data_IF_721858756205
#
_entry.id   IF_721858756205
#
_cell.length_a   1.000
_cell.length_b   1.000
_cell.length_c   1.000
_cell.angle_alpha   90.00
_cell.angle_beta   90.00
_cell.angle_gamma   90.00
#
_symmetry.space_group_name_H-M   'P 1'
#
loop_
_entity.id
_entity.type
_entity.pdbx_description
1 polymer ?
#
# COMPACT_ATOMS: atom_id res chain seq x y z
N UNK A 1 1.24 -30.45 4.45
CA UNK A 1 1.90 -29.14 3.64
C UNK A 1 1.93 -28.05 4.71
N UNK A 2 2.90 -28.27 5.37
CA UNK A 2 2.63 -26.71 6.02
C UNK A 2 2.21 -25.68 5.45
N UNK A 3 1.12 -25.20 5.42
CA UNK A 3 0.14 -23.66 4.91
C UNK A 3 0.94 -22.49 5.83
N UNK A 4 2.26 -22.11 5.04
CA UNK A 4 2.68 -21.13 5.58
C UNK A 4 2.15 -20.07 5.10
N UNK A 5 1.15 -19.40 6.00
CA UNK A 5 0.84 -18.08 5.02
C UNK A 5 2.00 -17.19 4.26
N UNK A 6 1.66 -17.03 3.35
CA UNK A 6 2.70 -16.05 3.00
C UNK A 6 2.73 -14.66 3.08
N UNK A 7 2.77 -13.82 4.31
CA UNK A 7 2.88 -12.66 4.66
C UNK A 7 4.34 -11.49 4.03
N UNK A 8 3.89 -11.05 2.62
CA UNK A 8 4.46 -10.29 2.16
C UNK A 8 3.56 -8.66 2.56
N UNK A 9 4.91 -7.81 2.17
CA UNK A 9 4.63 -6.30 3.06
C UNK A 9 5.35 -5.72 3.93
N UNK A 10 4.36 -4.67 4.89
CA UNK A 10 4.42 -4.22 6.10
C UNK A 10 3.60 -4.89 7.40
N UNK A 11 4.21 -5.55 7.50
CA UNK A 11 3.00 -5.89 9.10
C UNK A 11 3.72 -5.27 10.57
N UNK A 12 2.74 -4.85 10.83
CA UNK A 12 2.97 -4.02 12.72
C UNK A 12 2.53 -4.94 13.41
N UNK A 13 4.24 -5.21 14.61
CA UNK A 13 4.04 -6.50 15.25
C UNK A 13 4.17 -5.15 16.90
N UNK A 14 4.13 -6.23 17.73
CA UNK A 14 4.32 -5.24 19.61
C UNK A 14 5.39 -4.78 19.47
N UNK A 15 6.75 -5.06 18.98
CA UNK A 15 7.65 -4.09 19.22
C UNK A 15 8.61 -3.06 17.90
N UNK A 16 7.13 -3.42 16.72
CA UNK A 16 7.81 -2.86 15.63
C UNK A 16 6.94 -3.21 14.66
N UNK A 17 7.88 -2.75 13.54
CA UNK A 17 7.59 -3.22 11.76
C UNK A 17 8.14 -4.81 11.65
N UNK A 18 7.83 -5.19 10.55
CA UNK A 18 8.22 -6.00 9.42
C UNK A 18 8.03 -6.10 8.12
N UNK A 19 9.18 -5.62 7.74
CA UNK A 19 9.14 -5.55 6.50
C UNK A 19 9.48 -7.05 5.75
N UNK A 20 8.58 -7.14 4.15
CA UNK A 20 9.29 -8.99 3.33
C UNK A 20 8.92 -8.64 2.49
N UNK A 21 9.82 -8.80 1.24
CA UNK A 21 9.88 -8.34 0.08
C UNK A 21 9.87 -9.77 -1.09
N UNK A 22 9.51 -10.23 -1.77
CA UNK A 22 10.03 -10.74 -2.64
C UNK A 22 10.76 -10.35 -3.71
N UNK A 23 12.12 -10.64 -4.13
CA UNK A 23 12.53 -9.97 -5.02
C UNK A 23 13.79 -11.56 -5.07
N UNK A 24 13.99 -12.41 -6.17
CA UNK A 24 15.14 -13.64 -6.06
C UNK A 24 16.02 -13.16 -6.86
N UNK A 25 15.97 -12.02 -7.89
CA UNK A 25 16.58 -11.62 -8.97
C UNK A 25 17.45 -10.15 -8.51
N UNK A 26 17.27 -10.00 -7.48
CA UNK A 26 18.07 -8.97 -6.45
C UNK A 26 19.14 -9.55 -5.71
N UNK A 27 20.04 -8.44 -6.37
CA UNK A 27 21.41 -8.71 -5.37
C UNK A 27 21.69 -8.14 -4.17
N UNK A 28 20.90 -6.88 -3.59
CA UNK A 28 20.71 -6.18 -2.67
C UNK A 28 18.95 -5.43 -2.51
N UNK A 29 18.85 -5.60 -1.51
CA UNK A 29 17.64 -4.92 -1.02
C UNK A 29 17.34 -3.83 -0.25
N UNK A 30 17.02 -2.62 -0.52
CA UNK A 30 17.21 -1.73 0.83
C UNK A 30 15.70 -1.34 1.18
N UNK A 31 15.46 -1.35 2.45
CA UNK A 31 14.64 -0.44 2.92
C UNK A 31 14.61 0.96 2.89
N UNK A 32 13.53 1.90 2.41
CA UNK A 32 13.63 3.28 2.53
C UNK A 32 13.06 3.84 3.04
N UNK A 33 13.07 5.07 4.09
CA UNK A 33 12.08 5.70 4.61
C UNK A 33 11.97 6.69 4.43
N UNK A 34 10.91 7.65 4.70
CA UNK A 34 10.54 8.87 4.34
C UNK A 34 10.25 9.48 5.44
N UNK A 35 10.46 10.75 5.22
CA UNK A 35 9.63 11.85 6.69
C UNK A 35 8.39 12.45 6.15
N UNK A 36 8.66 12.52 4.72
CA UNK A 36 7.25 13.46 3.84
C UNK A 36 7.17 13.00 2.70
N UNK A 37 5.90 12.99 2.17
CA UNK A 37 5.34 12.59 1.10
C UNK A 37 5.99 13.26 0.35
N UNK A 38 6.74 14.41 0.21
CA UNK A 38 7.61 15.04 -0.73
C UNK A 38 8.90 14.87 -1.11
N UNK A 39 9.51 14.12 -0.03
CA UNK A 39 10.89 13.27 -0.33
C UNK A 39 11.10 12.86 -1.30
N UNK A 40 12.73 12.95 -2.01
CA UNK A 40 12.76 12.55 -3.28
C UNK A 40 13.88 10.85 -2.81
N UNK A 41 14.16 11.20 -1.50
CA UNK A 41 15.45 10.18 -0.97
C UNK A 41 14.99 10.10 0.67
N UNK A 42 15.37 9.10 0.73
CA UNK A 42 15.02 8.22 1.88
C UNK A 42 16.36 7.98 2.74
N UNK A 43 15.97 7.75 4.03
CA UNK A 43 16.98 7.49 5.01
C UNK A 43 16.81 5.34 4.68
N UNK A 44 18.15 4.92 4.21
CA UNK A 44 18.06 3.60 3.63
C UNK A 44 18.55 2.51 4.94
N UNK A 45 18.17 0.94 4.57
CA UNK A 45 18.51 0.19 5.45
C UNK A 45 18.79 -0.70 4.99
N UNK A 46 19.57 -2.12 4.85
CA UNK A 46 19.83 -2.86 4.11
C UNK A 46 19.00 -4.03 4.61
N UNK A 47 18.52 -5.38 4.12
CA UNK A 47 17.55 -5.70 4.51
C UNK A 47 18.24 -6.99 3.93
N UNK A 48 17.99 -8.15 4.96
CA UNK A 48 18.47 -9.43 5.20
C UNK A 48 17.90 -10.23 4.21
N UNK A 49 18.64 -10.90 2.92
CA UNK A 49 18.27 -12.07 2.40
C UNK A 49 18.03 -13.46 3.09
N UNK A 50 16.72 -13.42 3.29
CA UNK A 50 16.46 -15.19 3.58
C UNK A 50 16.62 -16.36 2.24
N UNK A 51 15.78 -17.14 2.80
CA UNK A 51 15.88 -18.57 1.98
C UNK A 51 14.41 -18.33 0.79
N UNK A 52 14.79 -18.90 -0.45
CA UNK A 52 13.67 -18.94 -1.51
C UNK A 52 13.31 -17.24 -2.23
N UNK A 53 14.96 -16.16 -1.87
CA UNK A 53 14.78 -14.72 -2.67
C UNK A 53 13.63 -14.11 -1.65
N UNK A 54 13.29 -14.50 -0.87
CA UNK A 54 12.54 -13.15 -0.25
C UNK A 54 13.61 -12.25 0.72
N UNK A 55 13.60 -11.26 1.37
CA UNK A 55 14.17 -10.23 1.68
C UNK A 55 13.44 -9.17 2.72
N UNK A 56 14.16 -9.50 4.06
CA UNK A 56 13.36 -9.10 5.24
C UNK A 56 13.95 -7.78 5.87
N UNK A 57 13.27 -6.87 6.41
CA UNK A 57 14.09 -5.89 7.95
C UNK A 57 12.89 -5.90 9.12
N UNK A 58 13.32 -5.55 10.03
CA UNK A 58 12.95 -5.12 11.42
C UNK A 58 12.56 -4.33 11.86
N UNK A 59 12.23 -3.08 11.53
CA UNK A 59 12.44 -1.97 12.33
C UNK A 59 11.47 -1.64 13.52
N UNK A 60 12.28 -1.80 14.79
CA UNK A 60 11.92 -1.61 16.07
C UNK A 60 11.52 -0.16 16.60
N UNK A 61 10.74 -0.06 17.20
CA UNK A 61 10.08 1.35 17.77
C UNK A 61 9.31 2.05 16.68
N UNK A 62 8.50 1.04 15.46
CA UNK A 62 7.64 2.19 14.48
C UNK A 62 6.67 1.41 14.54
N UNK A 63 5.94 2.05 14.01
CA UNK A 63 3.96 1.67 14.08
C UNK A 63 3.68 2.07 12.43
N UNK A 64 2.63 2.36 12.66
CA UNK A 64 1.50 3.39 11.42
C UNK A 64 2.18 4.81 11.00
N UNK A 65 1.77 5.43 10.27
CA UNK A 65 2.51 6.39 9.58
C UNK A 65 3.43 6.55 8.79
N UNK A 66 3.97 5.59 8.88
CA UNK A 66 5.60 5.41 8.25
C UNK A 66 5.64 5.32 6.52
N UNK A 67 6.27 5.76 6.03
CA UNK A 67 6.27 6.40 4.80
C UNK A 67 7.63 5.20 4.52
N UNK A 68 7.07 4.59 3.01
CA UNK A 68 8.50 3.57 2.66
C UNK A 68 8.26 3.49 1.57
N UNK A 69 9.13 2.41 0.80
CA UNK A 69 9.62 1.99 -0.13
C UNK A 69 10.73 1.53 -0.13
N UNK A 70 11.00 0.75 -1.55
CA UNK A 70 12.07 -0.40 -1.83
C UNK A 70 13.40 0.16 -2.40
N UNK A 71 14.98 0.13 -2.61
CA UNK A 71 16.02 0.44 -3.67
C UNK A 71 16.60 -1.03 -4.14
N UNK A 72 16.15 -1.55 -5.09
CA UNK A 72 17.07 -2.66 -5.43
C UNK A 72 18.53 -2.84 -6.53
N UNK A 73 19.19 -3.59 -6.00
CA UNK A 73 20.02 -3.47 -6.38
C UNK A 73 20.40 -4.77 -7.65
N UNK A 74 21.21 -4.74 -8.56
CA UNK A 74 21.15 -6.00 -9.07
C UNK A 74 21.23 -5.68 -10.93
N UNK A 75 22.17 -6.94 -11.63
CA UNK A 75 21.69 -6.82 -12.96
C UNK A 75 20.44 -6.79 -13.43
N UNK A 76 19.28 -7.11 -13.10
CA UNK A 76 17.45 -6.56 -13.42
C UNK A 76 17.40 -5.36 -12.74
N UNK A 77 17.96 -4.68 -12.01
CA UNK A 77 17.10 -3.89 -11.12
C UNK A 77 17.83 -1.96 -11.35
N UNK A 78 17.26 -1.19 -11.52
CA UNK A 78 17.31 -0.09 -12.01
C UNK A 78 17.77 0.72 -10.40
N UNK A 79 18.87 0.82 -9.81
CA UNK A 79 19.74 1.33 -8.52
C UNK A 79 18.67 2.75 -8.06
N UNK A 80 18.86 3.65 -9.20
CA UNK A 80 18.18 4.75 -8.96
C UNK A 80 16.83 4.74 -9.00
N UNK A 81 15.74 3.96 -8.85
CA UNK A 81 14.39 4.13 -8.73
C UNK A 81 13.93 3.34 -7.42
N UNK A 82 13.32 3.92 -6.59
CA UNK A 82 12.40 3.77 -5.22
C UNK A 82 11.14 3.17 -5.70
N UNK A 83 10.69 1.83 -5.59
CA UNK A 83 9.32 1.51 -5.55
C UNK A 83 8.60 1.49 -4.57
N UNK A 84 7.31 1.63 -4.16
CA UNK A 84 6.29 1.33 -3.47
C UNK A 84 6.33 0.14 -3.44
N UNK A 85 5.87 -0.23 -2.50
CA UNK A 85 5.68 -1.61 -1.79
C UNK A 85 4.21 -2.42 -2.74
N UNK A 86 4.87 -3.67 -3.74
CA UNK A 86 3.39 -4.22 -4.35
C UNK A 86 2.60 -4.22 -3.35
N UNK A 87 2.74 -5.04 -2.18
CA UNK A 87 1.73 -5.58 -1.08
C UNK A 87 0.94 -4.63 -0.24
N UNK A 88 1.47 -3.10 -0.51
CA UNK A 88 1.08 -1.49 0.32
C UNK A 88 -0.50 -1.74 0.34
N UNK A 89 -1.11 -1.21 1.90
CA UNK A 89 -2.45 -1.47 1.93
C UNK A 89 -3.04 -0.21 1.71
N UNK A 90 -2.10 0.72 1.59
CA UNK A 90 -2.13 2.32 1.09
C UNK A 90 -1.01 3.26 0.00
N UNK A 91 -0.99 3.99 -0.99
CA UNK A 91 -0.19 4.49 -0.97
C UNK A 91 -0.27 6.14 -1.29
N UNK A 92 0.85 7.62 -1.20
CA UNK A 92 0.67 8.03 -1.13
C UNK A 92 1.47 8.60 -2.60
N UNK A 93 0.60 8.91 -3.29
CA UNK A 93 1.17 9.58 -4.99
C UNK A 93 1.02 11.03 -5.22
N UNK A 94 2.64 11.62 -5.69
CA UNK A 94 2.72 12.56 -6.14
C UNK A 94 1.73 12.57 -7.58
N UNK A 95 1.05 13.95 -8.11
CA UNK A 95 0.51 13.66 -9.18
C UNK A 95 1.43 14.15 -10.25
N UNK A 96 2.25 13.97 -10.91
CA UNK A 96 3.05 13.80 -11.50
C UNK A 96 3.00 12.84 -12.90
N UNK A 97 3.77 13.35 -14.01
CA UNK A 97 3.59 12.00 -15.08
C UNK A 97 4.40 10.79 -15.09
N UNK A 98 5.43 10.66 -13.90
CA UNK A 98 6.05 9.45 -13.20
C UNK A 98 5.05 8.58 -12.22
N UNK A 99 4.34 9.25 -11.85
CA UNK A 99 3.62 8.40 -10.46
C UNK A 99 4.23 8.15 -9.05
N UNK A 100 5.04 8.55 -8.90
CA UNK A 100 5.94 8.46 -7.88
C UNK A 100 5.12 8.47 -7.05
N UNK A 101 5.56 6.93 -6.30
CA UNK A 101 4.43 6.00 -5.42
C UNK A 101 5.34 5.99 -4.47
N UNK A 102 4.75 6.43 -2.71
CA UNK A 102 5.35 5.59 -1.50
C UNK A 102 4.28 4.76 -0.90
N UNK A 103 4.54 4.01 -0.04
CA UNK A 103 3.66 3.18 0.49
C UNK A 103 3.44 3.66 1.95
N UNK A 104 2.29 3.59 2.57
CA UNK A 104 1.94 4.20 3.67
C UNK A 104 1.88 2.74 4.90
N UNK A 105 2.14 2.75 5.88
CA UNK A 105 1.52 2.08 6.91
C UNK A 105 0.29 2.33 7.16
N UNK A 106 -0.94 2.25 7.73
CA UNK A 106 -2.15 2.64 7.83
C UNK A 106 -2.72 1.47 8.36
N UNK A 107 -3.51 1.83 10.04
CA UNK A 107 -4.08 1.04 10.73
C UNK A 107 -5.55 0.75 9.70
N UNK A 108 -5.87 -0.99 10.31
CA UNK A 108 -7.09 -1.34 9.41
C UNK A 108 -8.02 -2.26 10.18
N UNK A 109 -8.06 -1.83 11.50
CA UNK A 109 -8.76 -2.33 12.54
C UNK A 109 -10.08 -1.36 12.24
N UNK A 110 -10.69 -1.21 11.45
CA UNK A 110 -12.11 -0.76 11.21
C UNK A 110 -13.31 -1.44 11.97
N UNK A 111 -14.12 -0.77 12.16
CA UNK A 111 -15.35 -1.46 13.25
C UNK A 111 -16.32 -1.04 11.97
N UNK A 112 -16.76 -2.40 11.41
CA UNK A 112 -17.35 -2.51 10.45
C UNK A 112 -18.92 -2.86 11.39
N UNK A 113 -19.02 -3.01 12.25
CA UNK A 113 -20.58 -2.89 13.35
C UNK A 113 -20.83 -4.63 12.45
N UNK A 114 -22.06 -4.51 11.87
CA UNK A 114 -22.67 -5.58 11.48
C UNK A 114 -22.79 -5.87 9.78
N UNK A 115 -21.71 -4.92 8.80
CA UNK A 115 -22.29 -5.21 7.68
C UNK A 115 -21.35 -6.27 7.48
N UNK A 116 -21.99 -6.76 6.19
CA UNK A 116 -21.37 -8.33 5.91
C UNK A 116 -22.18 -8.09 4.49
N UNK A 117 -21.26 -9.09 3.52
CA UNK A 117 -21.70 -9.66 2.36
C UNK A 117 -23.14 -10.18 2.18
N UNK A 118 -24.19 -9.44 1.09
CA UNK A 118 -25.09 -9.95 0.56
C UNK A 118 -25.18 -10.43 -0.37
N UNK A 119 -26.06 -11.68 -0.19
CA UNK A 119 -25.97 -12.42 -1.39
C UNK A 119 -27.09 -12.51 -2.10
N UNK A 120 -27.20 -12.20 -3.48
CA UNK A 120 -28.52 -11.94 -4.31
C UNK A 120 -27.73 -12.86 -5.66
N UNK A 121 -28.64 -13.83 -6.01
CA UNK A 121 -28.77 -14.42 -7.04
C UNK A 121 -28.24 -13.66 -8.55
N UNK A 122 -27.86 -13.81 -9.30
CA UNK A 122 -26.87 -13.39 -10.23
C UNK A 122 -28.01 -13.25 -11.23
N UNK A 123 -29.11 -13.49 -11.01
CA UNK A 123 -30.21 -13.26 -12.30
C UNK A 123 -31.14 -12.40 -12.04
N UNK A 124 -31.31 -11.79 -10.56
CA UNK A 124 -31.88 -10.82 -9.55
C UNK A 124 -31.00 -9.02 -9.99
N UNK A 125 -29.72 -9.49 -10.31
CA UNK A 125 -29.19 -8.73 -10.40
C UNK A 125 -29.54 -7.29 -11.07
N UNK A 126 -29.73 -5.99 -11.06
CA UNK A 126 -29.88 -4.58 -11.91
C UNK A 126 -28.47 -4.46 -11.58
N UNK A 127 -27.19 -4.02 -12.50
CA UNK A 127 -26.08 -3.64 -12.19
C UNK A 127 -26.22 -2.46 -13.11
N UNK A 128 -25.92 -1.18 -12.03
CA UNK A 128 -25.66 0.18 -12.51
C UNK A 128 -24.25 0.69 -12.68
N UNK A 129 -23.37 0.60 -13.51
CA UNK A 129 -22.09 1.22 -13.80
C UNK A 129 -21.78 2.88 -13.99
N UNK A 130 -20.72 3.01 -12.99
CA UNK A 130 -21.08 4.48 -12.52
C UNK A 130 -19.32 4.90 -11.86
N UNK A 131 -19.17 5.94 -12.22
CA UNK A 131 -17.73 6.16 -12.03
C UNK A 131 -17.83 7.31 -10.44
N UNK A 132 -17.39 6.83 -9.58
CA UNK A 132 -17.33 7.68 -8.47
C UNK A 132 -17.53 9.16 -8.52
N UNK A 133 -16.10 9.43 -9.02
CA UNK A 133 -16.10 11.24 -9.36
C UNK A 133 -17.52 11.80 -9.57
N UNK A 134 -17.80 11.31 -10.47
CA UNK A 134 -18.78 12.20 -11.49
C UNK A 134 -20.32 12.28 -10.60
N UNK A 135 -20.42 10.87 -10.24
CA UNK A 135 -21.80 11.23 -9.30
C UNK A 135 -22.15 12.41 -8.63
N UNK A 136 -20.87 13.17 -8.10
CA UNK A 136 -21.40 14.18 -7.11
C UNK A 136 -20.46 15.57 -7.08
N UNK A 137 -19.47 15.66 -8.54
CA UNK A 137 -18.91 16.16 -8.44
C UNK A 137 -19.78 17.85 -9.38
N UNK A 138 -20.70 17.14 -9.68
CA UNK A 138 -21.45 18.41 -10.28
C UNK A 138 -21.98 19.54 -9.13
N UNK A 139 -21.98 20.94 -9.56
CA UNK A 139 -22.72 21.63 -8.16
C UNK A 139 -24.01 21.47 -8.00
N UNK A 140 -24.64 20.79 -8.55
CA UNK A 140 -26.41 20.45 -8.62
C UNK A 140 -26.56 19.20 -7.73
N UNK A 141 -25.05 18.33 -7.11
CA UNK A 141 -25.35 17.26 -6.81
C UNK A 141 -25.60 17.50 -5.20
N UNK A 142 -25.13 18.60 -4.48
CA UNK A 142 -25.18 19.36 -3.39
C UNK A 142 -24.42 18.21 -2.18
N UNK A 143 -23.72 17.68 -2.59
CA UNK A 143 -22.40 16.94 -1.84
C UNK A 143 -21.83 17.61 -0.98
N UNK A 144 -21.38 18.09 0.52
CA UNK A 144 -20.42 18.25 1.00
C UNK A 144 -19.48 18.02 0.91
N UNK A 145 -18.79 17.06 0.40
CA UNK A 145 -17.64 16.41 -0.72
C UNK A 145 -17.62 16.07 -2.06
N UNK A 146 -17.93 17.04 -2.69
CA UNK A 146 -18.19 16.81 -4.35
C UNK A 146 -16.66 15.93 -5.14
N UNK A 147 -17.24 13.92 -5.45
CA UNK A 147 -16.34 13.84 -6.21
C UNK A 147 -15.28 12.75 -5.39
N UNK A 148 -15.98 12.54 -4.56
CA UNK A 148 -14.85 11.60 -2.81
C UNK A 148 -15.77 10.52 -2.45
N UNK A 149 -15.02 9.54 -2.22
CA UNK A 149 -16.14 8.45 -1.21
C UNK A 149 -17.03 9.07 -0.43
N UNK A 150 -16.69 9.53 0.44
CA UNK A 150 -17.20 10.28 1.45
C UNK A 150 -18.68 11.42 0.48
N UNK A 151 -18.48 12.15 -0.54
CA UNK A 151 -19.41 12.47 -0.82
C UNK A 151 -20.04 11.79 -1.62
N UNK A 152 -20.17 10.73 -2.22
CA UNK A 152 -21.20 9.16 -2.63
C UNK A 152 -22.28 8.81 -1.37
N UNK A 153 -21.90 8.59 -0.18
CA UNK A 153 -22.58 8.32 0.89
C UNK A 153 -23.20 9.71 1.27
N UNK A 154 -23.23 10.61 1.35
CA UNK A 154 -23.90 11.98 1.76
C UNK A 154 -25.40 11.71 0.92
#
# INVERSE_FOLDING_TARGET
MNDQILSYGAFVKSEGVEFKLYAPKSDKVFLVLFDTPEDTLGKEFPMEQEESGVWRFFLKDAGYGILYGYRLEGSSNDSSVIIADPYSKATVTQNSYRHIAKSLIIDTDYDWENDDWIKIDPRDLIIYEMHLRDMTVHPTSGSGSPGTYKGFID
#
